data_IF_264743330992
#
_entry.id   IF_264743330992
#
_cell.length_a   1.000
_cell.length_b   1.000
_cell.length_c   1.000
_cell.angle_alpha   90.00
_cell.angle_beta   90.00
_cell.angle_gamma   90.00
#
_symmetry.space_group_name_H-M   'P 1'
#
loop_
_entity.id
_entity.type
_entity.pdbx_description
1 polymer ?
#
# COMPACT_ATOMS: atom_id res chain seq x y z
N UNK A 1 17.27 -9.68 -2.46
CA UNK A 1 16.60 -8.99 -3.43
C UNK A 1 15.32 -8.85 -2.88
N UNK A 2 14.54 -8.00 -2.86
CA UNK A 2 13.20 -8.13 -2.32
C UNK A 2 11.98 -8.67 -2.76
N UNK A 3 11.10 -9.36 -2.04
CA UNK A 3 10.18 -9.91 -2.88
C UNK A 3 8.98 -9.57 -3.92
N UNK A 4 9.50 -7.99 -3.66
CA UNK A 4 8.60 -6.87 -4.36
C UNK A 4 9.11 -6.36 -5.68
N UNK A 5 10.51 -7.30 -5.90
CA UNK A 5 11.56 -6.22 -6.76
C UNK A 5 10.75 -6.81 -8.59
N UNK A 6 10.09 -7.72 -8.60
CA UNK A 6 9.73 -8.16 -9.87
C UNK A 6 7.95 -7.90 -10.44
N UNK A 7 7.43 -7.19 -9.86
CA UNK A 7 6.61 -7.10 -10.54
C UNK A 7 5.85 -5.53 -10.43
N UNK A 8 7.01 -4.51 -10.97
CA UNK A 8 6.81 -3.07 -10.86
C UNK A 8 7.30 -2.46 -12.63
N UNK A 9 6.31 -2.89 -13.29
CA UNK A 9 6.51 -2.45 -15.02
C UNK A 9 5.00 -2.08 -15.73
N UNK A 10 4.03 -1.36 -14.98
CA UNK A 10 2.98 -1.25 -15.66
C UNK A 10 2.14 -0.96 -15.06
N UNK A 11 1.60 0.74 -15.05
CA UNK A 11 0.16 1.14 -14.39
C UNK A 11 -0.36 0.54 -12.55
N UNK A 12 0.70 0.94 -12.15
CA UNK A 12 0.91 0.28 -11.07
C UNK A 12 -0.22 0.05 -10.12
N UNK A 13 -1.62 0.54 -10.03
CA UNK A 13 -2.51 0.24 -9.08
C UNK A 13 -3.11 -0.95 -9.35
N UNK A 14 -3.30 -1.65 -10.32
CA UNK A 14 -3.63 -3.09 -10.68
C UNK A 14 -2.55 -3.90 -9.61
N UNK A 15 -1.44 -3.65 -9.40
CA UNK A 15 -0.26 -4.11 -8.92
C UNK A 15 -0.22 -4.55 -7.88
N UNK A 16 -0.45 -3.34 -6.99
CA UNK A 16 -0.43 -2.76 -6.11
C UNK A 16 -1.93 -3.64 -5.14
N UNK A 17 -3.09 -3.90 -6.31
CA UNK A 17 -3.66 -4.21 -5.40
C UNK A 17 -4.22 -5.97 -5.51
N UNK A 18 -3.49 -5.96 -6.82
CA UNK A 18 -2.85 -7.67 -6.40
C UNK A 18 -2.39 -8.29 -5.54
N UNK A 19 -1.03 -7.25 -5.10
CA UNK A 19 -0.46 -7.91 -3.57
C UNK A 19 -0.60 -7.46 -2.79
N UNK A 20 -1.86 -6.43 -2.13
CA UNK A 20 -2.76 -6.65 -1.20
C UNK A 20 -3.72 -7.81 -0.88
N UNK A 21 -4.37 -7.82 -1.69
CA UNK A 21 -4.99 -8.85 -2.11
C UNK A 21 -4.30 -10.39 -1.85
N UNK A 22 -3.31 -10.95 -2.46
CA UNK A 22 -2.71 -11.89 -2.12
C UNK A 22 -2.30 -12.01 -1.23
N UNK A 23 -1.97 -10.61 0.37
CA UNK A 23 -1.54 -10.78 1.14
C UNK A 23 -2.43 -11.20 2.25
N UNK A 24 -3.90 -10.44 1.68
CA UNK A 24 -5.15 -10.57 2.85
C UNK A 24 -5.23 -12.26 2.47
N UNK A 25 -5.31 -12.68 1.35
CA UNK A 25 -5.75 -13.85 1.44
C UNK A 25 -4.65 -14.80 2.13
N UNK A 26 -3.69 -14.58 2.09
CA UNK A 26 -2.64 -15.79 2.66
C UNK A 26 -2.56 -15.21 4.21
N UNK A 27 -2.91 -13.87 5.21
CA UNK A 27 -2.65 -13.40 5.95
C UNK A 27 -4.13 -13.54 6.88
N UNK A 28 -4.98 -13.42 6.22
CA UNK A 28 -6.51 -13.45 6.82
C UNK A 28 -6.40 -11.97 7.51
N UNK A 29 -5.94 -11.10 7.80
CA UNK A 29 -6.43 -10.24 8.48
C UNK A 29 -5.65 -9.08 8.21
N UNK A 30 -6.14 -8.03 8.10
CA UNK A 30 -5.91 -6.78 7.56
C UNK A 30 -4.32 -6.19 8.73
N UNK A 31 -3.93 -6.36 10.05
CA UNK A 31 -3.24 -5.96 10.73
C UNK A 31 -2.36 -6.61 10.90
N UNK A 32 -2.16 -7.79 9.93
CA UNK A 32 -0.64 -8.53 9.60
C UNK A 32 -0.69 -8.44 8.10
N UNK A 33 -1.26 -7.64 7.31
CA UNK A 33 -0.77 -7.09 6.13
C UNK A 33 -0.08 -5.72 6.43
N UNK A 34 -0.92 -5.08 7.47
CA UNK A 34 -0.39 -3.44 7.52
C UNK A 34 1.35 -3.41 8.33
N UNK A 35 1.32 -4.81 8.87
CA UNK A 35 2.35 -5.06 9.55
C UNK A 35 3.98 -5.90 8.48
N UNK A 36 3.46 -6.63 8.02
CA UNK A 36 4.31 -6.86 6.81
C UNK A 36 4.52 -5.56 5.81
N UNK A 37 3.66 -4.70 5.23
CA UNK A 37 4.34 -3.61 4.91
C UNK A 37 4.83 -2.35 5.59
N UNK A 38 4.76 -2.21 6.74
CA UNK A 38 5.85 -1.65 8.07
C UNK A 38 6.98 -2.48 7.81
N UNK A 39 7.19 -3.67 7.88
CA UNK A 39 8.32 -3.95 8.17
C UNK A 39 9.21 -3.59 6.87
N UNK A 40 8.43 -3.80 5.65
CA UNK A 40 9.44 -3.61 3.75
C UNK A 40 9.55 -2.23 4.02
N UNK A 41 8.70 -1.45 4.64
CA UNK A 41 9.25 0.17 4.44
C UNK A 41 10.35 0.56 5.64
N UNK A 42 10.04 0.17 6.59
CA UNK A 42 10.96 0.23 7.55
C UNK A 42 12.54 -0.09 7.03
N UNK A 43 12.63 -1.54 6.45
CA UNK A 43 13.80 -2.12 6.01
C UNK A 43 14.44 -1.48 4.49
N UNK A 44 13.96 -0.38 4.37
CA UNK A 44 14.56 -0.03 2.76
C UNK A 44 15.72 0.90 3.20
N UNK A 45 16.76 0.74 2.61
CA UNK A 45 18.14 1.33 2.88
C UNK A 45 18.18 2.68 2.56
N UNK A 46 18.92 3.95 3.46
CA UNK A 46 18.81 4.79 3.06
C UNK A 46 19.58 5.07 1.69
N UNK A 47 18.96 6.35 1.39
CA UNK A 47 20.15 6.56 -0.10
C UNK A 47 19.85 6.04 -1.33
N UNK A 48 18.35 5.28 -1.51
CA UNK A 48 17.42 4.35 -2.19
C UNK A 48 16.61 5.39 -2.65
N UNK A 49 15.55 5.56 -3.80
CA UNK A 49 15.42 6.55 -4.39
C UNK A 49 14.08 7.10 -4.08
N UNK A 50 13.27 6.11 -3.33
CA UNK A 50 11.82 5.91 -2.51
C UNK A 50 12.07 5.74 -1.08
N UNK A 51 13.29 6.12 -0.66
CA UNK A 51 14.04 5.94 1.17
C UNK A 51 13.01 6.69 1.96
N UNK A 52 13.24 7.62 1.55
CA UNK A 52 12.35 9.29 2.10
C UNK A 52 10.92 8.71 2.07
N UNK A 53 10.13 8.27 1.33
CA UNK A 53 8.63 7.98 1.46
C UNK A 53 8.18 7.10 1.69
N UNK A 54 9.23 5.67 1.97
CA UNK A 54 8.90 4.51 2.58
C UNK A 54 9.36 4.98 4.17
N UNK A 55 10.01 6.17 4.85
CA UNK A 55 10.27 6.29 5.75
C UNK A 55 9.06 6.83 6.60
N UNK A 56 8.20 7.72 5.23
CA UNK A 56 7.41 8.47 5.83
C UNK A 56 6.02 7.63 5.77
N UNK A 57 6.33 6.61 5.08
CA UNK A 57 4.94 5.73 4.86
C UNK A 57 4.57 4.66 6.46
N UNK A 58 6.55 4.01 6.82
CA UNK A 58 6.42 3.17 7.78
C UNK A 58 6.08 4.45 9.17
N UNK A 59 6.38 5.90 9.07
CA UNK A 59 5.36 6.63 10.21
C UNK A 59 4.30 6.48 10.48
N UNK A 60 3.42 6.98 9.03
CA UNK A 60 2.16 7.23 9.13
C UNK A 60 1.02 6.03 9.69
N UNK A 61 2.00 4.37 9.36
CA UNK A 61 1.50 3.16 9.93
C UNK A 61 1.86 3.42 11.26
N UNK A 62 3.11 3.55 11.99
CA UNK A 62 2.83 3.64 13.30
C UNK A 62 2.15 4.54 14.14
N UNK A 63 1.87 5.49 13.27
CA UNK A 63 1.08 6.52 14.15
C UNK A 63 -0.62 6.06 14.20
N UNK A 64 -0.70 4.75 13.39
CA UNK A 64 -2.39 4.15 13.19
C UNK A 64 -2.98 5.38 12.23
N UNK A 65 -2.34 6.19 11.12
CA UNK A 65 -2.75 6.65 10.13
C UNK A 65 -4.26 6.36 8.90
N UNK A 66 -2.87 4.68 8.96
CA UNK A 66 -3.72 3.91 7.58
C UNK A 66 -4.53 3.12 8.65
N UNK A 67 -5.98 2.84 7.88
CA UNK A 67 -6.96 2.28 8.85
C UNK A 67 -7.64 1.29 7.96
N UNK A 68 -7.58 1.26 6.59
CA UNK A 68 -8.12 0.35 5.26
C UNK A 68 -7.22 0.06 4.16
N UNK A 69 -8.13 -1.07 3.72
CA UNK A 69 -7.05 -1.12 2.35
C UNK A 69 -6.65 -0.25 1.43
N UNK A 70 -7.46 0.52 1.29
CA UNK A 70 -7.58 1.47 -0.07
C UNK A 70 -6.18 2.51 0.53
N UNK A 71 -6.49 2.95 1.88
CA UNK A 71 -5.30 3.81 2.19
C UNK A 71 -3.73 3.10 2.45
N UNK A 72 -3.77 1.92 2.37
CA UNK A 72 -2.55 0.77 2.87
C UNK A 72 -2.26 0.70 0.91
N UNK A 73 -3.40 0.74 0.04
CA UNK A 73 -2.81 0.59 -1.33
C UNK A 73 -2.40 2.26 -1.94
N UNK A 74 -3.15 2.94 -1.43
CA UNK A 74 -2.49 4.33 -1.72
C UNK A 74 -1.01 5.19 -1.25
N UNK A 75 -1.22 4.30 -0.18
CA UNK A 75 0.50 4.38 0.42
C UNK A 75 1.73 3.47 -0.18
N UNK A 76 1.05 2.53 -0.88
CA UNK A 76 1.76 1.57 -1.28
C UNK A 76 2.36 1.92 -2.86
N UNK A 77 1.34 3.22 -3.36
CA UNK A 77 1.71 3.23 -4.67
C UNK A 77 2.09 5.07 -4.48
N UNK A 78 2.12 5.52 -3.53
CA UNK A 78 3.25 6.35 -3.28
C UNK A 78 4.53 6.23 -3.13
N UNK A 79 4.73 5.26 -2.30
CA UNK A 79 5.66 4.57 -2.37
C UNK A 79 6.24 3.90 -3.66
N UNK A 80 6.04 3.13 -3.83
CA UNK A 80 6.53 2.45 -4.90
C UNK A 80 6.14 2.92 -6.82
N UNK A 81 5.84 3.67 -6.61
CA UNK A 81 5.28 3.87 -7.99
C UNK A 81 4.92 5.14 -8.70
N UNK A 82 4.72 6.21 -7.86
CA UNK A 82 5.07 7.60 -7.85
C UNK A 82 6.05 8.01 -8.56
N UNK A 83 6.38 9.41 -9.25
CA UNK A 83 7.44 10.09 -9.49
C UNK A 83 7.81 10.55 -8.28
N UNK A 84 9.19 11.37 -7.99
CA UNK A 84 9.71 11.88 -7.33
C UNK A 84 9.09 13.19 -7.58
N UNK A 85 8.54 13.86 -6.77
CA UNK A 85 8.33 14.85 -6.25
C UNK A 85 6.49 15.18 -6.01
N UNK A 86 5.91 14.09 -6.58
CA UNK A 86 4.55 13.76 -5.83
C UNK A 86 4.59 13.45 -4.39
N UNK A 87 3.18 14.37 -3.97
CA UNK A 87 3.01 13.66 -2.50
C UNK A 87 1.78 12.76 -2.68
N UNK A 88 1.51 12.42 -1.55
CA UNK A 88 0.76 11.35 -1.15
C UNK A 88 -0.93 12.12 -1.48
N UNK A 89 -1.11 13.40 -1.37
CA UNK A 89 -2.25 14.12 -1.65
C UNK A 89 -2.62 13.66 -2.84
N UNK A 90 -1.91 14.14 -3.72
CA UNK A 90 -1.67 14.11 -5.24
C UNK A 90 -1.92 12.22 -5.44
N UNK A 91 -1.79 11.81 -5.03
CA UNK A 91 -1.96 10.16 -5.19
C UNK A 91 -3.29 9.65 -4.76
N UNK A 92 -3.82 10.24 -3.34
CA UNK A 92 -4.93 9.86 -2.94
C UNK A 92 -6.04 10.46 -3.82
N UNK A 93 -6.01 11.63 -4.49
CA UNK A 93 -7.02 12.47 -5.11
C UNK A 93 -6.89 11.85 -6.86
N UNK A 94 -6.22 11.02 -7.13
CA UNK A 94 -6.21 10.80 -8.27
C UNK A 94 -6.31 8.89 -8.34
N UNK A 95 -6.36 8.26 -7.80
CA UNK A 95 -6.50 7.10 -7.67
C UNK A 95 -7.18 6.18 -6.65
N UNK A 96 -7.75 7.12 -5.54
CA UNK A 96 -8.60 6.50 -4.47
C UNK A 96 -9.69 5.75 -4.95
N UNK A 97 -10.68 6.01 -6.44
CA UNK A 97 -11.38 5.36 -6.86
C UNK A 97 -11.18 3.82 -7.41
N UNK A 98 -9.75 4.30 -8.06
CA UNK A 98 -9.35 2.77 -8.92
C UNK A 98 -8.86 1.88 -8.00
N UNK A 99 -7.87 2.37 -7.21
CA UNK A 99 -7.50 1.65 -5.75
C UNK A 99 -8.71 0.78 -5.28
N UNK A 100 -9.47 1.26 -5.53
CA UNK A 100 -10.89 0.16 -4.23
C UNK A 100 -11.71 -0.19 -4.98
N UNK A 101 -11.49 -0.02 -6.34
CA UNK A 101 -12.95 -1.01 -7.47
C UNK A 101 -11.54 -1.76 -8.08
N UNK A 102 -9.87 -1.92 -8.22
CA UNK A 102 -9.35 -3.03 -7.75
C UNK A 102 -9.30 -3.67 -6.77
N UNK A 103 -9.40 -3.78 -5.79
CA UNK A 103 -8.67 -4.44 -4.34
C UNK A 103 -9.90 -4.95 -4.65
N UNK A 104 -11.25 -4.31 -4.71
CA UNK A 104 -12.85 -5.26 -4.81
C UNK A 104 -12.65 -6.06 -5.79
N UNK A 105 -12.11 -6.14 -7.37
CA UNK A 105 -11.68 -7.02 -8.46
C UNK A 105 -11.39 -8.18 -8.01
N UNK A 106 -10.11 -8.06 -7.25
CA UNK A 106 -9.54 -8.90 -6.56
C UNK A 106 -9.81 -9.67 -5.50
N UNK A 107 -11.09 -9.64 -5.14
CA UNK A 107 -12.00 -10.46 -3.52
C UNK A 107 -11.42 -9.89 -2.23
N UNK A 108 -11.13 -8.73 -2.34
CA UNK A 108 -11.31 -8.15 -1.10
C UNK A 108 -12.74 -7.59 -0.65
N UNK A 109 -13.32 -7.85 0.47
CA UNK A 109 -14.72 -6.55 0.78
C UNK A 109 -14.50 -5.86 0.81
N UNK A 110 -15.52 -5.08 0.42
CA UNK A 110 -15.73 -3.76 0.62
C UNK A 110 -15.67 -3.42 2.10
N UNK A 111 -16.18 -4.14 3.10
CA UNK A 111 -15.89 -3.78 4.16
C UNK A 111 -14.45 -3.51 4.83
N UNK A 112 -13.11 -4.11 4.48
CA UNK A 112 -11.84 -4.11 4.38
C UNK A 112 -11.61 -2.93 3.72
N UNK A 113 -11.71 -2.67 2.57
CA UNK A 113 -11.27 -1.59 1.73
C UNK A 113 -11.74 -0.05 2.55
N UNK A 114 -12.86 -0.12 3.00
CA UNK A 114 -13.28 1.63 3.09
C UNK A 114 -13.82 1.63 4.82
N UNK A 115 -13.85 0.42 5.74
CA UNK A 115 -13.79 0.67 6.93
C UNK A 115 -12.66 0.33 7.59
N UNK A 116 -12.58 1.11 8.59
CA UNK A 116 -11.40 0.30 10.09
C UNK A 116 -11.33 -1.05 10.07
N UNK A 117 -10.33 -1.81 9.46
CA UNK A 117 -10.81 -3.45 9.61
C UNK A 117 -10.55 -3.95 11.33
N UNK A 118 -11.03 -3.24 12.14
CA UNK A 118 -10.94 -3.48 13.62
C UNK A 118 -12.11 -4.04 13.77
N UNK A 119 -12.09 -5.59 13.47
CA UNK A 119 -12.86 -6.43 14.89
C UNK A 119 -11.93 -7.41 15.08
#
# INVERSE_FOLDING_TARGET
>A
MGIFSWIFGGGNVELVAKSLAKQHHALGNFNHVISAYYMDFSARQPGTRNYDKAMQAAEMIAKKEIKNYQDLGLLALYVDSTPNGYDLYFVRQSFSDEISKRLAQNGIDNYYIYNNALE
#
